data_IF_734034650544
#
_entry.id   IF_734034650544
#
_cell.length_a   1.000
_cell.length_b   1.000
_cell.length_c   1.000
_cell.angle_alpha   90.00
_cell.angle_beta   90.00
_cell.angle_gamma   90.00
#
_symmetry.space_group_name_H-M   'P 1'
#
loop_
_entity.id
_entity.type
_entity.pdbx_description
1 polymer ?
#
# COMPACT_ATOMS: atom_id res chain seq x y z
N UNK A 1 10.95 4.73 -3.96
CA UNK A 1 9.65 4.54 -2.71
C UNK A 1 8.93 5.89 -2.50
N UNK A 2 7.92 5.45 -2.32
CA UNK A 2 6.81 6.95 -2.55
C UNK A 2 6.04 7.03 -0.40
N UNK A 3 6.50 8.49 0.06
CA UNK A 3 5.85 8.16 1.48
C UNK A 3 4.66 9.55 1.58
N UNK A 4 4.09 9.35 2.31
CA UNK A 4 2.79 10.35 2.51
C UNK A 4 1.79 10.04 0.99
N UNK A 5 1.84 9.06 0.54
CA UNK A 5 1.09 8.90 -0.92
C UNK A 5 -0.30 9.85 -0.71
N UNK A 6 -0.89 9.71 0.41
CA UNK A 6 -2.34 10.52 0.18
C UNK A 6 -2.36 12.02 0.06
N UNK A 7 -1.13 12.60 -0.33
CA UNK A 7 -1.16 14.08 -0.20
C UNK A 7 -1.04 14.15 -1.92
N UNK A 8 -1.10 13.03 -2.43
CA UNK A 8 -0.93 12.92 -4.51
C UNK A 8 -2.49 13.10 -4.54
N UNK A 9 -3.38 13.81 -5.45
CA UNK A 9 -4.10 14.22 -5.58
C UNK A 9 -5.11 12.76 -6.36
N UNK A 10 -5.49 11.50 -5.47
CA UNK A 10 -6.33 10.71 -6.28
C UNK A 10 -7.44 11.15 -7.43
N UNK A 11 -7.05 10.75 -8.51
CA UNK A 11 -8.63 10.90 -9.57
C UNK A 11 -8.41 12.54 -10.32
N UNK A 12 -6.91 12.85 -10.55
CA UNK A 12 -6.67 14.07 -10.79
C UNK A 12 -6.73 13.33 -12.38
N UNK A 13 -6.85 14.63 -13.79
CA UNK A 13 -6.73 14.42 -14.89
C UNK A 13 -5.39 13.75 -15.35
N UNK A 14 -4.52 14.32 -14.43
CA UNK A 14 -2.97 14.23 -14.54
C UNK A 14 -2.53 13.76 -13.55
N UNK A 15 -2.74 12.72 -13.85
CA UNK A 15 -2.51 12.09 -12.07
C UNK A 15 -0.97 11.58 -12.00
N UNK A 16 0.38 12.72 -11.25
CA UNK A 16 1.82 12.62 -11.57
C UNK A 16 2.17 11.46 -11.42
N UNK A 17 2.25 10.42 -11.31
CA UNK A 17 2.49 8.88 -11.44
C UNK A 17 1.58 7.77 -12.59
N UNK A 18 0.87 8.63 -13.33
CA UNK A 18 0.26 7.71 -14.15
C UNK A 18 1.35 6.91 -15.05
N UNK A 19 1.94 7.59 -15.64
CA UNK A 19 2.99 7.31 -16.50
C UNK A 19 3.88 6.04 -15.79
N UNK A 20 3.42 5.76 -14.31
CA UNK A 20 4.28 4.62 -14.28
C UNK A 20 3.63 3.08 -14.02
N UNK A 21 2.63 3.13 -14.34
CA UNK A 21 1.52 2.36 -14.23
C UNK A 21 1.94 1.32 -15.02
N UNK A 22 2.14 1.72 -16.85
CA UNK A 22 1.57 0.85 -17.28
C UNK A 22 2.99 -0.11 -17.49
N UNK A 23 4.25 0.16 -16.86
CA UNK A 23 5.81 -0.55 -16.40
C UNK A 23 5.36 -1.47 -15.33
N UNK A 24 4.30 -1.27 -14.27
CA UNK A 24 3.91 -2.18 -12.72
C UNK A 24 3.95 -4.04 -13.49
N UNK A 25 3.52 -4.50 -14.33
CA UNK A 25 3.24 -5.59 -14.80
C UNK A 25 4.50 -6.11 -14.89
N UNK A 26 5.34 -5.59 -15.41
CA UNK A 26 7.03 -5.57 -16.31
C UNK A 26 8.15 -5.63 -14.92
N UNK A 27 7.61 -5.24 -13.76
CA UNK A 27 8.32 -4.66 -13.38
C UNK A 27 10.03 -5.28 -12.66
N UNK A 28 9.68 -6.51 -12.64
CA UNK A 28 10.45 -7.44 -12.48
C UNK A 28 11.58 -7.67 -13.73
N UNK A 29 11.51 -7.56 -14.77
CA UNK A 29 11.80 -7.61 -15.91
C UNK A 29 13.10 -6.34 -16.36
N UNK A 30 12.69 -5.40 -15.86
CA UNK A 30 13.47 -3.71 -16.04
C UNK A 30 14.01 -3.43 -14.74
N UNK A 31 14.01 -4.30 -13.70
CA UNK A 31 14.55 -4.00 -12.32
C UNK A 31 13.27 -2.83 -11.60
N UNK A 32 12.46 -2.95 -11.84
CA UNK A 32 11.75 -1.51 -11.47
C UNK A 32 11.14 -2.23 -9.89
N UNK A 33 11.45 -0.84 -8.81
CA UNK A 33 10.82 -1.73 -7.20
C UNK A 33 9.82 -0.53 -7.05
N UNK A 34 8.30 -0.57 -6.55
CA UNK A 34 8.10 0.25 -6.22
C UNK A 34 7.56 -0.18 -4.79
N UNK A 35 7.80 0.67 -3.73
CA UNK A 35 7.12 0.89 -2.30
C UNK A 35 6.11 1.98 -1.82
N UNK A 36 5.31 1.57 -1.23
CA UNK A 36 4.32 3.22 -1.21
C UNK A 36 3.91 3.01 0.18
N UNK A 37 3.90 4.23 0.78
CA UNK A 37 3.21 4.32 1.90
C UNK A 37 2.22 5.44 2.04
N UNK A 38 1.36 4.91 2.73
CA UNK A 38 -0.02 6.15 3.00
C UNK A 38 -0.59 5.97 4.51
N UNK A 39 -1.66 6.47 4.09
CA UNK A 39 -2.28 7.30 5.77
C UNK A 39 -3.40 6.13 5.72
N UNK A 40 -4.31 6.15 6.36
CA UNK A 40 -5.30 4.95 6.63
C UNK A 40 -7.22 5.55 6.00
N UNK A 41 -6.41 7.18 6.81
CA UNK A 41 -7.88 7.71 6.12
C UNK A 41 -7.96 7.74 4.72
N UNK A 42 -9.14 7.44 4.36
CA UNK A 42 -9.78 7.12 3.24
C UNK A 42 -9.25 6.11 2.23
N UNK A 43 -8.59 4.80 2.87
CA UNK A 43 -7.83 3.83 1.94
C UNK A 43 -9.02 3.15 1.54
N UNK A 44 -10.20 2.79 1.65
CA UNK A 44 -10.89 2.34 0.66
C UNK A 44 -11.29 3.01 -0.41
N UNK A 45 -11.13 4.01 -1.10
CA UNK A 45 -11.77 5.05 -1.38
C UNK A 45 -9.90 4.63 -2.48
N UNK A 46 -9.15 5.53 -2.00
CA UNK A 46 -7.68 5.27 -2.17
C UNK A 46 -6.97 3.65 -3.41
N UNK A 47 -8.04 2.77 -2.81
CA UNK A 47 -7.49 1.74 -3.60
C UNK A 47 -8.13 1.53 -5.23
N UNK A 48 -8.74 2.67 -5.48
CA UNK A 48 -9.62 2.77 -7.15
C UNK A 48 -8.64 3.93 -7.89
N UNK A 49 -7.43 4.17 -7.04
CA UNK A 49 -6.15 5.36 -7.98
C UNK A 49 -5.28 4.17 -8.50
N UNK A 50 -5.19 4.71 -9.82
CA UNK A 50 -4.47 4.00 -11.01
C UNK A 50 -3.02 2.83 -10.56
N UNK A 51 -2.31 4.06 -9.51
CA UNK A 51 -1.34 2.95 -8.48
C UNK A 51 -1.37 2.10 -7.66
N UNK A 52 -2.21 2.33 -6.83
CA UNK A 52 -2.54 1.37 -5.79
C UNK A 52 -3.58 0.29 -6.12
N UNK A 53 -4.35 0.80 -6.83
CA UNK A 53 -5.33 -0.14 -7.72
C UNK A 53 -3.89 -1.34 -8.31
N UNK A 54 -3.52 -0.82 -9.25
CA UNK A 54 -2.52 -1.90 -10.07
C UNK A 54 -1.89 -2.73 -9.00
N UNK A 55 -1.23 -2.23 -8.20
CA UNK A 55 -0.07 -2.74 -7.16
C UNK A 55 -1.47 -3.76 -6.42
N UNK A 56 -2.75 -3.67 -6.19
CA UNK A 56 -3.35 -4.55 -6.09
C UNK A 56 -3.89 -5.79 -6.65
N UNK A 57 -4.01 -5.37 -8.31
CA UNK A 57 -4.62 -6.43 -8.66
C UNK A 57 -3.19 -7.24 -9.34
N UNK A 58 -1.68 -6.85 -8.99
CA UNK A 58 -0.74 -7.09 -9.52
C UNK A 58 -0.14 -8.63 -8.06
N UNK A 59 -1.54 -8.52 -7.20
CA UNK A 59 -1.06 -9.23 -5.93
C UNK A 59 0.35 -8.94 -5.09
N UNK A 60 0.46 -7.83 -4.82
CA UNK A 60 2.08 -7.39 -4.52
C UNK A 60 1.79 -6.99 -2.50
N UNK A 61 2.75 -7.39 -2.18
CA UNK A 61 2.46 -7.29 -0.49
C UNK A 61 2.25 -6.05 -0.31
N UNK A 62 0.75 -6.15 0.98
CA UNK A 62 0.32 -5.05 1.55
C UNK A 62 0.30 -5.12 3.13
N UNK A 63 0.71 -3.91 3.92
CA UNK A 63 0.94 -3.82 5.13
C UNK A 63 -0.49 -3.34 5.78
N UNK A 64 -0.82 -3.54 6.41
CA UNK A 64 -2.18 -2.83 6.78
C UNK A 64 -1.58 -2.90 8.50
N UNK A 65 -1.32 -1.38 8.81
CA UNK A 65 -0.86 -1.02 10.01
C UNK A 65 -2.74 -0.58 11.11
N UNK A 66 -1.96 -0.02 12.19
CA UNK A 66 -3.13 0.82 12.68
C UNK A 66 -4.25 1.51 12.13
N UNK A 67 -5.75 1.14 12.33
CA UNK A 67 -6.96 2.11 11.66
C UNK A 67 -7.96 1.70 12.39
N UNK A 68 -8.76 1.88 11.41
CA UNK A 68 -10.12 1.54 11.77
C UNK A 68 -10.87 0.76 10.85
N UNK A 69 -11.87 -0.02 11.20
CA UNK A 69 -12.72 -1.06 10.42
C UNK A 69 -13.77 -0.22 9.29
N UNK A 70 -13.81 1.05 9.44
CA UNK A 70 -14.52 1.90 8.86
C UNK A 70 -14.09 2.42 7.19
N UNK A 71 -12.83 1.97 7.59
CA UNK A 71 -12.13 1.43 6.00
C UNK A 71 -12.67 0.60 4.97
N UNK A 72 -13.00 0.08 5.42
CA UNK A 72 -13.71 -1.70 5.03
C UNK A 72 -12.08 -2.38 4.76
N UNK A 73 -12.44 -3.09 3.57
CA UNK A 73 -11.72 -4.17 4.03
C UNK A 73 -10.32 -3.67 2.42
N UNK A 74 -8.81 -3.72 3.40
CA UNK A 74 -7.70 -2.70 2.61
C UNK A 74 -7.14 -4.53 2.42
N UNK A 75 -6.82 -4.75 1.09
CA UNK A 75 -5.97 -6.52 0.87
C UNK A 75 -6.66 -7.49 1.26
N UNK A 76 -7.94 -6.99 1.61
CA UNK A 76 -9.06 -8.41 1.93
C UNK A 76 -8.97 -8.27 3.90
N UNK A 77 -8.77 -7.68 4.32
CA UNK A 77 -8.21 -7.23 5.85
C UNK A 77 -8.42 -6.16 6.44
N UNK A 78 -9.84 -5.99 7.10
CA UNK A 78 -10.07 -5.28 7.86
C UNK A 78 -9.76 -4.19 8.90
N UNK A 79 -9.27 -3.39 8.40
CA UNK A 79 -7.78 -2.46 9.82
C UNK A 79 -8.64 -2.68 11.13
N UNK A 80 -7.79 -2.33 11.83
CA UNK A 80 -8.03 -2.47 13.75
C UNK A 80 -6.75 -1.74 13.86
N UNK A 81 -7.36 -1.44 15.56
CA UNK A 81 -6.30 -0.57 16.22
C UNK A 81 -5.45 -1.77 16.49
N UNK A 82 -3.82 -1.11 16.55
CA UNK A 82 -2.79 -1.75 16.30
C UNK A 82 -1.80 -0.76 17.20
N UNK A 83 -1.00 -1.62 17.87
CA UNK A 83 0.59 -0.61 18.51
C UNK A 83 1.52 0.08 17.42
N UNK A 84 2.23 0.96 17.51
CA UNK A 84 3.40 1.26 16.54
C UNK A 84 3.84 0.56 16.02
N UNK A 85 4.21 -0.11 14.93
CA UNK A 85 4.72 -0.74 14.03
C UNK A 85 4.36 -1.98 13.66
N UNK A 86 3.04 -2.06 14.74
CA UNK A 86 2.55 -3.64 14.13
C UNK A 86 1.75 -3.60 13.35
N UNK A 87 1.16 -4.32 12.55
CA UNK A 87 0.46 -4.14 11.06
C UNK A 87 0.31 -5.76 10.83
N UNK A 88 -0.53 -6.13 9.96
CA UNK A 88 -1.00 -7.62 8.90
C UNK A 88 -0.39 -7.29 8.04
N UNK A 89 0.56 -7.94 7.45
CA UNK A 89 1.16 -8.82 6.35
C UNK A 89 -0.04 -8.93 5.54
N UNK A 90 -0.09 -8.94 4.49
CA UNK A 90 -0.72 -9.65 3.07
C UNK A 90 -0.15 -10.08 2.02
N UNK A 91 0.02 -11.02 1.92
CA UNK A 91 0.92 -12.07 1.00
C UNK A 91 0.20 -13.27 -0.09
N UNK A 92 0.57 -13.31 -1.03
CA UNK A 92 0.25 -14.80 -1.58
C UNK A 92 1.92 -15.56 -1.82
N UNK A 93 2.89 -15.17 -1.38
CA UNK A 93 3.95 -15.98 -1.61
C UNK A 93 5.00 -16.39 -0.12
N UNK A 94 4.15 -15.47 0.90
CA UNK A 94 4.52 -16.07 2.85
C UNK A 94 3.52 -16.00 3.29
N UNK A 95 3.46 -16.98 4.58
CA UNK A 95 2.15 -16.40 5.59
C UNK A 95 1.49 -14.71 5.53
N UNK A 96 0.65 -15.27 5.71
CA UNK A 96 0.02 -13.82 6.05
C UNK A 96 -0.09 -13.78 7.51
N UNK A 97 0.39 -12.72 8.21
CA UNK A 97 0.16 -12.82 9.61
C UNK A 97 0.15 -11.26 10.35
N UNK A 98 0.14 -11.37 10.97
CA UNK A 98 0.61 -10.04 12.10
C UNK A 98 1.98 -9.68 12.68
N UNK A 99 2.84 -9.04 11.80
CA UNK A 99 3.87 -9.05 12.38
C UNK A 99 4.43 -7.54 12.76
N UNK A 100 5.54 -7.51 13.56
CA UNK A 100 6.12 -6.19 13.91
C UNK A 100 7.16 -5.90 13.07
N UNK A 101 7.57 -4.66 12.91
CA UNK A 101 8.52 -4.10 11.98
C UNK A 101 9.47 -3.57 13.29
N UNK A 102 10.57 -3.70 12.73
CA UNK A 102 11.87 -3.16 13.55
C UNK A 102 11.91 -1.32 13.56
N UNK A 103 12.40 -1.20 14.55
CA UNK A 103 12.56 0.22 14.81
C UNK A 103 14.06 0.58 14.11
N UNK A 104 14.02 1.48 12.99
CA UNK A 104 15.14 1.93 12.79
C UNK A 104 16.20 2.91 13.48
N UNK A 105 17.27 2.96 13.93
CA UNK A 105 18.23 3.82 14.99
C UNK A 105 17.62 4.88 14.55
N UNK A 106 17.72 6.05 14.95
CA UNK A 106 17.74 7.46 14.91
C UNK A 106 18.77 7.68 13.34
N UNK A 107 18.95 8.39 13.05
CA UNK A 107 20.18 9.11 12.04
C UNK A 107 20.27 10.47 12.65
#
# INVERSE_FOLDING_TARGET
MIDDYDLIPSGALNHPMAPLVEFLPQARDIGLRVIVARRIGGAGRALMDPILGRLKDLSCHGLVMNGTKDEGALFGYKPQPMPPGRGMLISRTVKSDVIQLSKMPDL
#
